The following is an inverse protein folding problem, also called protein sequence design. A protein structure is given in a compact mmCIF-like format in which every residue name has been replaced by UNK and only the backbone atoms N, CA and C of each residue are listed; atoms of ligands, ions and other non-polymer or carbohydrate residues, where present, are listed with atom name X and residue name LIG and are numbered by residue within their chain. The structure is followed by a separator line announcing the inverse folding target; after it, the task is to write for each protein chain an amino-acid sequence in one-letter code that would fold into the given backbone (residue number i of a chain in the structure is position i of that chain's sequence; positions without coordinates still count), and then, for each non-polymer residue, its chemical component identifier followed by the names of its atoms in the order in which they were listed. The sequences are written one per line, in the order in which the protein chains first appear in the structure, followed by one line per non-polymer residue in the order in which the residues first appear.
data_IF_007272608076
#
_entry.id   IF_007272608076
#
_cell.length_a   1.000
_cell.length_b   1.000
_cell.length_c   1.000
_cell.angle_alpha   90.00
_cell.angle_beta   90.00
_cell.angle_gamma   90.00
#
_symmetry.space_group_name_H-M   'P 1'
#
loop_
_entity.id
_entity.type
_entity.pdbx_description
1 polymer ?
#
# COMPACT_ATOMS: atom_id res chain seq x y z
N UNK A 1 21.87 4.80 0.56
CA UNK A 1 22.04 3.48 1.94
C UNK A 1 21.13 3.14 2.10
N UNK A 2 20.85 1.44 1.53
CA UNK A 2 19.51 1.15 1.66
C UNK A 2 19.03 0.93 3.52
N UNK A 3 18.08 2.12 3.48
CA UNK A 3 17.31 1.61 4.88
C UNK A 3 17.03 0.32 4.89
N UNK A 4 16.97 -1.17 5.23
CA UNK A 4 16.55 -2.11 5.04
C UNK A 4 14.88 -1.83 6.08
N UNK A 5 13.89 -2.23 5.54
CA UNK A 5 12.90 -2.07 6.67
C UNK A 5 12.79 -3.10 7.62
N UNK A 6 13.06 -2.30 8.92
CA UNK A 6 12.71 -3.53 10.15
C UNK A 6 11.56 -3.14 10.85
N UNK A 7 11.28 -4.27 11.60
CA UNK A 7 9.77 -4.11 12.50
C UNK A 7 10.18 -2.73 12.96
N UNK A 8 11.28 -2.56 13.69
CA UNK A 8 10.92 -0.87 14.79
C UNK A 8 10.81 0.37 14.28
N UNK A 9 11.03 0.37 12.26
CA UNK A 9 10.97 1.08 11.89
C UNK A 9 9.63 1.39 11.66
N UNK A 10 9.21 0.08 11.09
CA UNK A 10 7.47 0.11 10.68
C UNK A 10 6.92 0.61 12.06
N UNK A 11 7.08 0.48 13.20
CA UNK A 11 6.33 0.74 13.95
C UNK A 11 6.59 1.65 14.32
N UNK A 12 7.52 2.62 14.32
CA UNK A 12 8.07 3.87 14.72
C UNK A 12 7.38 5.03 13.52
N UNK A 13 6.68 4.76 12.46
CA UNK A 13 6.23 5.06 11.43
C UNK A 13 4.51 5.35 12.11
N UNK A 14 4.17 3.69 12.08
CA UNK A 14 2.82 3.71 12.30
C UNK A 14 2.41 4.55 13.69
N UNK A 15 3.29 4.80 14.81
CA UNK A 15 3.29 5.35 15.91
C UNK A 15 3.32 6.93 15.51
N UNK A 16 3.97 7.48 14.72
CA UNK A 16 3.80 8.42 14.11
C UNK A 16 2.63 9.26 13.57
N UNK A 17 2.27 8.16 12.31
CA UNK A 17 0.82 8.35 11.85
C UNK A 17 -0.38 8.36 12.92
N UNK A 18 -0.44 7.76 13.54
CA UNK A 18 -1.19 7.52 14.71
C UNK A 18 -1.69 9.00 15.46
N UNK A 19 -0.40 9.08 16.04
CA UNK A 19 -0.36 10.37 16.97
C UNK A 19 -1.20 11.92 15.63
N UNK A 20 -0.97 11.40 14.53
CA UNK A 20 -1.66 12.77 13.70
C UNK A 20 -3.16 12.46 13.35
N UNK A 21 -3.63 11.09 12.87
CA UNK A 21 -4.81 10.92 11.85
C UNK A 21 -5.44 10.19 13.62
N UNK A 22 -5.07 9.79 14.65
CA UNK A 22 -5.80 9.02 15.81
C UNK A 22 -6.74 7.66 15.42
N UNK A 23 -6.30 7.16 14.40
CA UNK A 23 -6.85 6.09 13.65
C UNK A 23 -5.93 5.51 12.77
N UNK A 24 -5.42 4.52 12.59
CA UNK A 24 -4.66 3.73 11.28
C UNK A 24 -5.81 2.23 11.31
N UNK A 25 -6.76 2.45 11.13
CA UNK A 25 -7.90 1.16 10.93
C UNK A 25 -7.62 0.65 9.39
N UNK A 26 -7.64 2.46 8.65
CA UNK A 26 -7.98 1.99 6.92
C UNK A 26 -6.28 2.46 6.41
N UNK A 27 -5.46 2.06 7.33
CA UNK A 27 -3.96 1.57 6.70
C UNK A 27 -4.28 0.49 5.66
N UNK A 28 -3.07 1.16 4.42
CA UNK A 28 -2.71 -0.04 3.60
C UNK A 28 -1.41 0.41 3.01
N UNK A 29 -0.61 -1.09 3.43
CA UNK A 29 1.06 -0.74 2.62
C UNK A 29 1.14 -1.29 1.24
N UNK A 30 1.37 -0.31 0.75
CA UNK A 30 1.69 -0.71 -0.68
C UNK A 30 3.41 -1.04 -0.89
N UNK A 31 3.48 -2.07 -1.06
CA UNK A 31 5.11 -2.26 -0.89
C UNK A 31 5.99 -3.21 -2.13
N UNK A 32 7.03 -3.28 -2.19
CA UNK A 32 7.45 -3.70 -3.39
C UNK A 32 8.25 -4.53 -2.64
N UNK A 33 8.90 -5.83 -3.76
CA UNK A 33 9.20 -6.81 -3.53
C UNK A 33 10.58 -7.42 -2.58
N UNK A 34 11.36 -6.37 -2.34
CA UNK A 34 12.55 -6.03 -1.67
C UNK A 34 11.98 -6.04 0.00
N UNK A 35 11.34 -4.60 0.17
CA UNK A 35 10.25 -4.78 1.51
C UNK A 35 9.59 -5.83 1.78
N UNK A 36 8.81 -6.59 1.26
CA UNK A 36 7.78 -7.94 0.89
C UNK A 36 9.24 -9.11 1.45
N UNK A 37 10.13 -8.96 0.92
CA UNK A 37 11.25 -10.03 1.73
C UNK A 37 11.94 -9.48 2.86
N UNK A 38 12.09 -8.69 3.49
CA UNK A 38 12.25 -8.18 4.46
C UNK A 38 11.29 -7.78 5.86
N UNK A 39 9.75 -7.79 5.37
CA UNK A 39 8.86 -8.23 6.27
C UNK A 39 8.64 -9.52 6.47
N UNK A 40 9.05 -10.27 5.36
CA UNK A 40 9.17 -11.99 5.29
C UNK A 40 10.18 -12.46 6.11
N UNK A 41 11.17 -11.72 6.85
CA UNK A 41 12.25 -11.91 7.84
C UNK A 41 11.85 -11.75 8.63
N UNK A 42 10.98 -10.56 9.26
CA UNK A 42 10.29 -10.48 10.56
C UNK A 42 9.80 -11.81 11.26
N UNK A 43 9.22 -12.82 10.37
CA UNK A 43 8.68 -13.78 10.90
C UNK A 43 10.27 -15.17 10.94
N UNK A 44 10.66 -14.76 10.41
CA UNK A 44 11.79 -16.03 10.49
C UNK A 44 12.75 -15.64 12.00
N UNK A 45 12.68 -14.55 12.76
CA UNK A 45 13.30 -14.26 13.55
C UNK A 45 15.49 -14.02 13.04
N UNK A 46 15.79 -12.75 13.15
CA UNK A 46 17.01 -12.37 13.06
C UNK A 46 17.86 -13.53 13.19
N UNK A 47 19.09 -13.87 12.94
CA UNK A 47 20.13 -14.79 13.00
C UNK A 47 20.65 -15.57 14.69
N UNK A 48 19.97 -15.22 15.45
CA UNK A 48 19.93 -15.71 16.70
C UNK A 48 19.25 -16.43 17.29
N UNK A 49 17.67 -16.54 16.85
CA UNK A 49 16.54 -17.45 17.46
C UNK A 49 15.66 -17.78 15.96
N UNK A 50 15.70 -19.11 15.85
CA UNK A 50 14.64 -19.94 15.21
C UNK A 50 13.67 -19.56 15.49
N UNK A 51 12.63 -18.82 15.82
CA UNK A 51 11.11 -18.97 15.53
C UNK A 51 10.78 -18.78 14.74
N UNK A 52 10.72 -20.05 14.09
CA UNK A 52 9.51 -20.49 12.79
C UNK A 52 8.31 -20.90 13.19
N UNK A 53 7.67 -19.82 12.97
CA UNK A 53 5.63 -19.86 12.95
C UNK A 53 5.62 -20.51 11.96
N UNK A 54 5.14 -21.57 12.24
CA UNK A 54 4.22 -22.74 11.45
C UNK A 54 2.86 -22.51 11.69
N UNK A 55 2.01 -22.15 10.83
CA UNK A 55 0.83 -22.75 10.71
C UNK A 55 0.74 -24.23 10.23
N UNK A 56 0.18 -24.90 11.42
CA UNK A 56 -0.22 -26.24 10.90
C UNK A 56 -1.77 -26.21 11.24
N UNK A 57 -2.11 -26.18 9.75
CA UNK A 57 -3.49 -26.39 9.65
C UNK A 57 -3.82 -28.02 8.98
N UNK A 58 -4.27 -28.87 9.85
CA UNK A 58 -5.01 -30.05 9.90
C UNK A 58 -4.37 -31.20 8.88
N UNK A 59 -3.81 -31.06 7.66
CA UNK A 59 -3.43 -31.52 6.32
C UNK A 59 -2.01 -31.71 6.01
N UNK A 60 -1.29 -30.86 6.05
CA UNK A 60 -0.10 -30.98 5.45
C UNK A 60 0.54 -29.95 6.28
N UNK A 61 2.44 -30.24 6.32
CA UNK A 61 2.85 -29.05 6.57
C UNK A 61 3.12 -28.23 6.21
N UNK A 62 2.80 -26.99 6.02
CA UNK A 62 2.80 -25.62 5.04
C UNK A 62 3.76 -24.64 5.46
N UNK A 63 4.79 -23.92 5.41
CA UNK A 63 5.65 -23.07 5.23
C UNK A 63 5.15 -21.91 4.94
N UNK A 64 4.78 -20.97 5.55
CA UNK A 64 4.33 -20.07 4.98
C UNK A 64 5.02 -18.64 5.28
N UNK A 65 5.76 -18.02 4.05
CA UNK A 65 6.50 -16.80 4.25
C UNK A 65 5.71 -15.63 3.78
N UNK A 66 4.59 -15.56 3.54
CA UNK A 66 3.87 -14.15 3.13
C UNK A 66 3.33 -14.17 4.05
N UNK A 67 3.39 -12.57 4.33
CA UNK A 67 2.91 -11.47 5.39
C UNK A 67 1.90 -10.46 4.29
N UNK A 68 0.69 -10.78 4.89
CA UNK A 68 -0.49 -10.11 3.85
C UNK A 68 -0.86 -9.16 5.26
N UNK A 69 -0.76 -9.59 6.32
CA UNK A 69 -1.71 -8.75 7.28
C UNK A 69 -0.48 -8.41 8.24
N UNK A 70 0.21 -6.83 8.75
CA UNK A 70 0.98 -6.78 9.93
C UNK A 70 0.00 -5.93 10.80
N UNK A 71 -0.48 -6.51 12.23
CA UNK A 71 -0.47 -6.50 13.80
C UNK A 71 0.74 -5.72 14.53
N UNK A 72 -0.09 -4.34 14.75
CA UNK A 72 1.18 -3.71 16.19
C UNK A 72 -0.20 -2.49 17.08
N UNK A 73 0.65 -2.72 17.99
CA UNK A 73 -0.21 -1.62 18.98
C UNK A 73 -1.23 -0.69 18.34
N UNK A 74 -0.80 -0.12 16.81
CA UNK A 74 -1.33 1.37 16.46
C UNK A 74 -2.01 0.80 15.47
N UNK A 75 -1.95 -0.54 15.38
CA UNK A 75 -3.28 -0.86 14.24
C UNK A 75 -3.21 -1.79 13.52
N UNK A 76 -3.95 -2.36 12.55
CA UNK A 76 -4.02 -3.45 11.96
C UNK A 76 -3.76 -2.92 10.23
N UNK A 77 -2.56 -3.68 9.71
CA UNK A 77 -2.08 -3.26 8.44
C UNK A 77 -2.00 -4.08 7.53
N UNK A 78 -3.13 -3.82 6.18
CA UNK A 78 -3.00 -5.23 5.26
C UNK A 78 -1.73 -4.55 3.91
N UNK A 79 -1.02 -5.86 3.75
CA UNK A 79 0.18 -5.40 2.86
C UNK A 79 -0.29 -5.53 1.12
N UNK A 80 0.04 -5.00 0.52
CA UNK A 80 -0.35 -5.09 -0.91
C UNK A 80 0.81 -4.97 -1.71
N UNK A 81 1.70 -6.01 -2.84
CA UNK A 81 2.22 -6.14 -3.62
C UNK A 81 2.38 -5.24 -4.74
N UNK A 82 2.93 -4.13 -4.77
CA UNK A 82 2.95 -3.53 -6.18
C UNK A 82 4.37 -3.77 -7.03
N UNK A 83 3.81 -3.86 -8.21
CA UNK A 83 5.05 -3.98 -8.98
C UNK A 83 4.97 -3.05 -9.89
N UNK A 84 4.42 -2.37 -10.60
CA UNK A 84 4.56 -1.12 -11.73
C UNK A 84 4.64 0.13 -10.96
N UNK A 85 4.12 0.02 -9.71
CA UNK A 85 4.10 1.74 -9.19
C UNK A 85 5.37 2.20 -8.38
N UNK A 86 6.21 1.28 -7.79
CA UNK A 86 7.22 1.32 -7.13
C UNK A 86 8.43 0.78 -8.04
N UNK A 87 8.59 -0.38 -9.28
CA UNK A 87 9.68 -0.36 -9.53
C UNK A 87 9.65 -0.32 -11.51
N UNK A 88 9.54 0.99 -11.79
CA UNK A 88 9.81 1.60 -12.86
C UNK A 88 11.53 1.33 -13.01
N UNK A 89 11.89 1.54 -11.93
CA UNK A 89 13.76 1.82 -11.66
C UNK A 89 14.49 0.27 -11.03
N UNK A 90 14.87 -0.54 -11.33
CA UNK A 90 15.39 -1.53 -11.17
C UNK A 90 16.38 -1.36 -9.72
N UNK A 91 17.02 -0.26 -9.71
CA UNK A 91 17.64 0.59 -8.74
C UNK A 91 17.13 0.82 -7.66
N UNK A 92 15.50 0.94 -7.49
CA UNK A 92 14.94 1.59 -6.55
C UNK A 92 14.09 0.60 -5.97
N UNK A 93 14.06 -0.39 -6.08
CA UNK A 93 13.18 -1.86 -5.47
C UNK A 93 12.50 -1.22 -3.57
N UNK A 94 13.19 -0.63 -3.13
CA UNK A 94 13.14 -0.64 -1.54
C UNK A 94 12.29 0.69 -0.98
N UNK A 95 11.15 0.41 -1.78
CA UNK A 95 10.18 1.64 -1.42
C UNK A 95 8.74 0.93 -0.70
N UNK A 96 8.02 1.40 0.10
CA UNK A 96 6.97 1.24 0.72
C UNK A 96 6.07 2.49 0.94
N UNK A 97 5.01 2.42 0.48
CA UNK A 97 4.11 3.91 1.07
C UNK A 97 3.39 3.32 1.89
N UNK A 98 2.22 3.91 2.90
CA UNK A 98 1.61 3.31 4.04
C UNK A 98 0.63 4.75 3.69
N UNK A 99 -0.53 4.13 2.76
CA UNK A 99 -1.79 5.07 2.69
C UNK A 99 -3.27 4.91 3.97
N UNK A 100 -3.35 5.85 4.16
CA UNK A 100 -4.46 5.67 4.98
C UNK A 100 -5.63 6.17 3.93
N UNK A 101 -6.61 5.36 3.64
CA UNK A 101 -7.70 5.71 2.60
C UNK A 101 -8.71 6.39 3.29
N UNK A 102 -9.22 6.79 4.43
CA UNK A 102 -9.59 7.32 4.82
C UNK A 102 -9.44 9.24 4.74
N UNK A 103 -8.07 9.41 4.26
CA UNK A 103 -7.53 10.86 3.73
C UNK A 103 -6.94 10.60 2.34
N UNK A 104 -7.94 10.21 2.01
CA UNK A 104 -7.82 10.27 -0.25
C UNK A 104 -9.21 10.09 -0.07
N UNK A 105 -9.16 11.03 -1.14
CA UNK A 105 -10.98 11.13 -1.74
C UNK A 105 -10.13 11.56 -3.11
N UNK A 106 -11.47 11.79 -4.48
CA UNK A 106 -11.24 11.76 -5.60
C UNK A 106 -12.36 12.96 -5.57
N UNK A 107 -12.12 14.27 -5.61
CA UNK A 107 -12.64 15.53 -6.03
C UNK A 107 -12.80 15.63 -7.61
N UNK A 108 -14.01 15.77 -7.80
CA UNK A 108 -14.55 15.46 -9.16
C UNK A 108 -15.11 16.96 -9.33
N UNK A 109 -14.64 18.01 -10.43
CA UNK A 109 -14.83 19.35 -11.21
C UNK A 109 -16.05 18.88 -11.85
N UNK A 110 -16.06 17.70 -12.79
CA UNK A 110 -16.92 17.67 -13.87
C UNK A 110 -17.44 15.86 -13.98
N UNK A 111 -18.62 15.02 -13.21
CA UNK A 111 -18.59 14.06 -13.09
C UNK A 111 -18.58 13.04 -14.71
N UNK A 112 -18.36 12.08 -14.90
CA UNK A 112 -17.96 11.35 -15.96
C UNK A 112 -19.43 11.58 -16.88
N UNK A 113 -19.64 12.20 -17.97
CA UNK A 113 -20.22 12.30 -18.83
C UNK A 113 -20.50 11.84 -20.82
N UNK A 114 -21.31 11.66 -21.03
CA UNK A 114 -21.32 11.34 -22.56
C UNK A 114 -21.57 12.61 -22.82
N UNK A 115 -21.28 13.41 -24.68
CA UNK A 115 -22.13 14.10 -25.17
C UNK A 115 -22.07 13.52 -26.58
N UNK A 116 -23.03 13.78 -27.12
CA UNK A 116 -23.50 13.04 -28.36
C UNK A 116 -22.99 14.42 -29.65
N UNK A 117 -22.47 14.35 -30.47
CA UNK A 117 -22.35 15.52 -31.51
C UNK A 117 -22.96 15.09 -32.73
N UNK A 118 -23.32 16.41 -33.76
CA UNK A 118 -24.25 15.89 -34.44
C UNK A 118 -23.77 15.81 -35.50
N UNK A 119 -24.68 14.78 -36.32
CA UNK A 119 -24.05 13.61 -37.16
C UNK A 119 -23.62 14.25 -38.44
N UNK A 120 -22.20 14.30 -39.07
CA UNK A 120 -21.49 14.87 -40.00
C UNK A 120 -21.70 13.76 -41.10
N UNK A 121 -23.04 13.00 -41.27
CA UNK A 121 -22.64 12.02 -42.84
C UNK A 121 -22.05 10.98 -42.34
N UNK A 122 -22.21 9.45 -41.84
CA UNK A 122 -21.66 8.52 -41.73
C UNK A 122 -21.55 7.84 -40.43
N UNK A 123 -22.25 8.29 -39.40
CA UNK A 123 -21.88 7.80 -38.15
C UNK A 123 -22.29 8.56 -37.03
N UNK A 124 -22.83 8.02 -35.80
CA UNK A 124 -23.01 9.07 -34.84
C UNK A 124 -21.39 9.13 -33.86
N UNK A 125 -21.18 9.90 -33.46
CA UNK A 125 -20.54 10.52 -33.20
C UNK A 125 -20.66 11.53 -31.09
N UNK A 126 -19.56 11.07 -30.95
CA UNK A 126 -19.73 11.44 -29.21
C UNK A 126 -17.86 11.53 -28.58
N UNK A 127 -18.28 12.51 -27.37
CA UNK A 127 -17.10 12.40 -26.90
C UNK A 127 -17.50 12.13 -25.11
N UNK A 128 -16.68 11.65 -24.14
CA UNK A 128 -16.50 11.37 -23.09
C UNK A 128 -16.10 12.28 -21.96
N UNK A 129 -16.18 13.13 -20.90
CA UNK A 129 -15.73 13.94 -20.63
C UNK A 129 -15.45 13.62 -18.99
N UNK A 130 -14.41 13.73 -18.08
CA UNK A 130 -14.35 13.21 -16.66
C UNK A 130 -13.36 14.37 -15.90
N UNK A 131 -13.25 15.37 -15.20
CA UNK A 131 -12.48 16.23 -14.55
C UNK A 131 -12.42 15.91 -13.27
N UNK A 132 -11.58 15.70 -12.53
CA UNK A 132 -11.45 14.78 -11.34
C UNK A 132 -9.75 14.86 -11.05
N UNK A 133 -9.25 15.15 -10.08
CA UNK A 133 -8.20 14.67 -9.44
C UNK A 133 -8.44 13.98 -8.12
N UNK A 134 -6.67 13.45 -7.59
CA UNK A 134 -7.08 12.75 -6.29
C UNK A 134 -6.54 13.76 -4.85
N UNK A 135 -7.16 13.92 -4.20
CA UNK A 135 -7.27 14.52 -3.04
C UNK A 135 -6.45 13.99 -1.97
N UNK A 136 -5.84 14.69 -1.29
CA UNK A 136 -5.28 14.21 -0.04
C UNK A 136 -5.58 15.15 1.43
N UNK A 137 -6.24 14.92 2.33
CA UNK A 137 -7.06 15.92 3.13
C UNK A 137 -5.60 16.08 3.81
N UNK A 138 -5.04 15.18 4.76
CA UNK A 138 -4.22 15.37 4.89
C UNK A 138 -2.68 14.50 4.99
N UNK A 139 -1.67 14.57 4.14
CA UNK A 139 -0.67 14.04 4.20
C UNK A 139 0.54 13.57 5.10
N UNK A 140 0.36 14.28 6.46
CA UNK A 140 0.85 13.79 7.38
C UNK A 140 -0.12 12.50 8.05
N UNK A 141 -0.85 12.08 7.67
CA UNK A 141 -1.54 10.70 7.80
C UNK A 141 -1.40 9.51 7.12
N UNK A 142 0.20 9.33 5.73
CA UNK A 142 0.19 9.10 5.18
C UNK A 142 1.76 8.46 5.22
N UNK A 143 2.85 7.72 5.24
CA UNK A 143 4.11 7.03 5.78
C UNK A 143 4.40 6.76 4.11
N UNK A 144 5.98 6.91 4.01
CA UNK A 144 6.81 6.75 3.01
C UNK A 144 8.35 5.85 3.66
N UNK A 145 8.11 4.91 3.41
CA UNK A 145 9.84 3.98 3.42
C UNK A 145 10.54 4.00 2.29
N UNK A 146 12.21 4.22 2.32
CA UNK A 146 12.89 4.25 1.45
C UNK A 146 13.93 3.30 1.13
#
# INVERSE_FOLDING_TARGET
IATSCTEVILEAMLGSMFRVSGDNSSVTMIADTAIRNNMADFTRGGASNDVHRYSVNGTGKKVTLAVDIFESDFGLIKVINSNPACSADTTNNDRAFLVNFAHIGVAELLPFSNFDLEDSGGGSRGYSEWWGTLECNDPRAHGKIN
#
